data_IF_947233059090
#
_entry.id   IF_947233059090
#
_cell.length_a   1.000
_cell.length_b   1.000
_cell.length_c   1.000
_cell.angle_alpha   90.00
_cell.angle_beta   90.00
_cell.angle_gamma   90.00
#
_symmetry.space_group_name_H-M   'P 1'
#
loop_
_entity.id
_entity.type
_entity.pdbx_description
1 polymer ?
#
# COMPACT_ATOMS: atom_id res chain seq x y z
N UNK A 1 -9.62 -48.58 35.74
CA UNK A 1 -10.23 -47.84 34.40
C UNK A 1 -10.18 -46.07 35.17
N UNK A 2 -9.75 -45.29 34.78
CA UNK A 2 -10.01 -44.13 34.01
C UNK A 2 -8.83 -43.32 33.60
N UNK A 3 -8.84 -43.38 32.27
CA UNK A 3 -8.19 -42.04 31.20
C UNK A 3 -8.36 -40.64 31.40
N UNK A 4 -7.79 -40.11 32.40
CA UNK A 4 -7.88 -38.78 32.17
C UNK A 4 -7.47 -37.69 30.57
N UNK A 5 -7.98 -37.83 29.60
CA UNK A 5 -7.15 -36.99 28.72
C UNK A 5 -7.35 -35.42 28.40
N UNK A 6 -6.06 -35.12 28.88
CA UNK A 6 -5.81 -33.64 28.98
C UNK A 6 -5.88 -32.93 27.35
N UNK A 7 -7.15 -32.47 27.57
CA UNK A 7 -7.44 -31.68 26.51
C UNK A 7 -6.44 -30.24 26.42
N UNK A 8 -5.54 -30.18 25.54
CA UNK A 8 -5.10 -29.37 25.47
C UNK A 8 -5.66 -29.01 24.76
N UNK A 9 -6.18 -27.01 24.95
CA UNK A 9 -6.89 -26.00 24.37
C UNK A 9 -5.85 -24.94 23.79
N UNK A 10 -5.80 -25.75 22.49
CA UNK A 10 -5.14 -24.47 21.36
C UNK A 10 -5.65 -23.45 21.66
N UNK A 11 -5.15 -22.29 22.01
CA UNK A 11 -5.05 -21.21 22.26
C UNK A 11 -5.15 -20.39 20.67
N UNK A 12 -5.87 -20.59 19.96
CA UNK A 12 -5.40 -20.14 18.54
C UNK A 12 -5.17 -17.88 18.81
N UNK A 13 -4.54 -17.56 18.74
CA UNK A 13 -3.88 -15.78 18.37
C UNK A 13 -5.81 -15.83 17.98
N UNK A 14 -6.40 -15.01 18.47
CA UNK A 14 -7.82 -14.19 17.81
C UNK A 14 -6.83 -12.86 17.54
N UNK A 15 -6.34 -12.87 16.42
CA UNK A 15 -5.67 -10.92 15.75
C UNK A 15 -7.06 -10.31 16.01
N UNK A 16 -7.34 -10.00 16.92
CA UNK A 16 -8.02 -8.61 17.27
C UNK A 16 -7.29 -7.45 16.43
N UNK A 17 -8.33 -6.77 15.47
CA UNK A 17 -8.27 -6.13 15.42
C UNK A 17 -8.22 -4.89 15.90
N UNK A 18 -7.19 -4.12 16.85
CA UNK A 18 -7.34 -2.82 17.63
C UNK A 18 -7.23 -1.89 16.69
N UNK A 19 -8.21 -1.36 16.93
CA UNK A 19 -9.29 -0.19 16.18
C UNK A 19 -7.92 1.14 17.14
N UNK A 20 -7.09 2.22 16.08
CA UNK A 20 -6.33 2.94 16.81
C UNK A 20 -7.02 3.86 16.71
N UNK A 21 -6.62 4.97 18.19
CA UNK A 21 -7.17 6.38 18.59
C UNK A 21 -6.14 7.04 19.28
N UNK A 22 -6.86 8.17 18.71
CA UNK A 22 -5.76 9.84 18.89
C UNK A 22 -6.89 10.39 19.57
N UNK A 23 -6.63 11.43 20.78
CA UNK A 23 -7.73 12.21 21.23
C UNK A 23 -7.06 13.50 21.22
N UNK A 24 -7.76 14.59 20.81
CA UNK A 24 -7.96 15.80 20.46
C UNK A 24 -8.51 16.64 21.39
N UNK A 25 -7.96 17.90 22.57
CA UNK A 25 -8.52 18.22 24.32
C UNK A 25 -8.93 19.58 24.09
N UNK A 26 -10.54 20.08 24.37
CA UNK A 26 -10.84 21.19 24.32
C UNK A 26 -10.25 21.93 25.76
N UNK A 27 -10.05 23.59 25.86
CA UNK A 27 -10.55 24.32 26.85
C UNK A 27 -12.01 24.82 27.47
N UNK A 28 -12.46 24.72 28.27
CA UNK A 28 -13.60 24.63 29.06
C UNK A 28 -14.70 26.20 27.82
N UNK A 29 -15.82 25.32 27.23
CA UNK A 29 -16.94 25.78 26.28
C UNK A 29 -16.22 26.47 24.97
N UNK A 30 -14.79 25.71 24.82
CA UNK A 30 -14.38 25.83 23.06
C UNK A 30 -14.32 24.83 22.92
N UNK A 31 -14.76 25.18 21.46
CA UNK A 31 -15.36 24.35 19.96
C UNK A 31 -14.06 23.97 18.81
N UNK A 32 -13.20 25.05 19.12
CA UNK A 32 -11.54 25.01 18.68
C UNK A 32 -11.18 24.26 19.51
N UNK A 33 -10.16 23.02 19.49
CA UNK A 33 -8.89 22.42 20.33
C UNK A 33 -7.78 23.63 20.82
N UNK A 34 -7.14 23.31 21.74
CA UNK A 34 -6.45 24.10 22.47
C UNK A 34 -4.92 23.82 22.07
N UNK A 35 -4.19 24.54 22.45
CA UNK A 35 -3.08 24.76 21.55
C UNK A 35 -2.05 23.29 21.54
N UNK A 36 -2.05 22.54 22.92
CA UNK A 36 -1.12 21.78 22.80
C UNK A 36 -1.98 20.33 21.98
N UNK A 37 -3.06 20.17 21.69
CA UNK A 37 -3.92 19.56 21.34
C UNK A 37 -3.73 19.78 19.60
N UNK A 38 -3.62 20.68 19.25
CA UNK A 38 -3.10 21.52 18.05
C UNK A 38 -2.05 20.85 17.86
N UNK A 39 -0.46 21.30 18.52
CA UNK A 39 0.67 20.92 18.23
C UNK A 39 0.79 19.23 17.96
N UNK A 40 0.55 18.57 18.96
CA UNK A 40 -0.04 16.92 18.99
C UNK A 40 -0.56 16.39 17.90
N UNK A 41 -1.87 17.00 17.59
CA UNK A 41 -2.42 16.38 15.65
C UNK A 41 -1.81 16.88 15.05
N UNK A 42 -0.89 18.02 14.76
CA UNK A 42 -0.16 18.41 13.97
C UNK A 42 0.96 16.79 13.33
N UNK A 43 1.45 16.99 14.69
CA UNK A 43 2.91 15.94 14.84
C UNK A 43 2.10 14.60 14.44
N UNK A 44 1.02 14.29 15.03
CA UNK A 44 0.26 12.80 14.55
C UNK A 44 -0.13 12.90 12.82
N UNK A 45 -0.89 13.89 12.67
CA UNK A 45 -0.59 13.56 11.34
C UNK A 45 0.53 13.73 10.14
N UNK A 46 1.37 14.33 10.88
CA UNK A 46 2.44 14.41 10.19
C UNK A 46 3.46 12.85 10.08
N UNK A 47 2.95 11.80 11.33
CA UNK A 47 3.71 10.54 11.19
C UNK A 47 2.40 9.93 10.59
N UNK A 48 1.24 9.89 10.62
CA UNK A 48 0.15 9.26 9.79
C UNK A 48 -0.27 9.71 8.48
N UNK A 49 0.67 9.28 7.28
CA UNK A 49 -0.28 9.71 6.10
C UNK A 49 -1.11 8.55 5.59
N UNK A 50 -0.95 7.04 5.72
CA UNK A 50 -1.78 6.37 5.23
C UNK A 50 -2.61 5.60 5.94
N UNK A 51 -3.30 6.42 6.61
CA UNK A 51 -4.36 6.44 7.32
C UNK A 51 -5.36 6.89 6.93
N UNK A 52 -6.68 6.08 7.03
CA UNK A 52 -8.32 6.60 6.96
C UNK A 52 -8.99 6.76 8.43
N UNK A 53 -9.62 7.69 8.47
CA UNK A 53 -10.25 7.58 9.34
C UNK A 53 -11.78 7.18 9.79
N UNK A 54 -11.91 6.65 10.23
CA UNK A 54 -13.01 5.86 10.83
C UNK A 54 -14.50 6.02 11.58
N UNK A 55 -14.24 6.59 12.22
CA UNK A 55 -14.82 7.47 13.73
C UNK A 55 -14.54 8.33 14.36
N UNK A 56 -15.50 9.48 14.72
CA UNK A 56 -14.83 10.93 15.24
C UNK A 56 -15.91 10.55 16.78
N UNK A 57 -15.39 10.77 17.59
CA UNK A 57 -16.33 11.06 19.13
C UNK A 57 -15.91 12.18 19.79
N UNK A 58 -17.21 12.97 19.92
CA UNK A 58 -17.14 13.98 20.97
C UNK A 58 -17.80 14.23 22.82
N UNK A 59 -17.02 14.70 23.03
CA UNK A 59 -17.21 14.27 24.68
C UNK A 59 -17.30 16.00 25.17
N UNK A 60 -17.76 16.14 26.30
CA UNK A 60 -17.91 17.49 26.96
C UNK A 60 -18.06 16.98 28.37
N UNK A 61 -17.63 17.79 29.35
CA UNK A 61 -17.79 17.79 30.23
C UNK A 61 -19.02 17.56 31.20
N UNK A 62 -19.46 17.62 32.44
CA UNK A 62 -20.46 17.70 33.22
C UNK A 62 -21.16 18.84 33.62
N UNK A 63 -20.85 20.21 32.86
CA UNK A 63 -21.24 21.26 33.04
C UNK A 63 -22.07 21.89 31.98
N UNK A 64 -23.09 22.28 32.62
CA UNK A 64 -24.30 22.86 31.55
C UNK A 64 -25.69 21.35 31.20
N UNK A 65 -26.57 21.75 30.31
CA UNK A 65 -27.38 21.06 30.04
C UNK A 65 -27.03 19.98 29.26
N UNK A 66 -28.23 18.74 29.11
CA UNK A 66 -27.42 17.30 28.10
C UNK A 66 -27.88 17.99 26.34
N UNK A 67 -28.74 18.87 26.24
CA UNK A 67 -28.52 19.19 24.99
C UNK A 67 -27.48 20.18 24.12
N UNK A 68 -27.48 21.21 25.38
CA UNK A 68 -26.07 21.98 25.04
C UNK A 68 -25.22 21.57 24.94
N UNK A 69 -24.72 20.27 26.07
CA UNK A 69 -23.40 19.53 25.65
C UNK A 69 -23.13 18.43 24.28
N UNK A 70 -24.56 18.38 24.47
CA UNK A 70 -24.17 17.56 23.02
C UNK A 70 -24.17 18.57 21.58
N UNK A 71 -24.77 19.46 21.70
CA UNK A 71 -24.39 21.02 20.89
C UNK A 71 -22.96 20.95 20.31
N UNK A 72 -22.33 21.09 21.71
CA UNK A 72 -20.90 21.75 21.65
C UNK A 72 -19.91 20.48 21.29
N UNK A 73 -20.70 19.26 21.89
CA UNK A 73 -19.58 17.89 21.09
C UNK A 73 -19.29 17.93 19.75
N UNK A 74 -20.80 18.47 19.22
CA UNK A 74 -20.68 17.95 17.71
C UNK A 74 -20.10 19.57 16.99
N UNK A 75 -20.21 20.48 17.20
CA UNK A 75 -18.94 21.49 17.06
C UNK A 75 -17.54 21.15 16.62
N UNK A 76 -17.16 20.78 17.88
CA UNK A 76 -15.86 19.78 18.40
C UNK A 76 -15.62 18.83 17.16
N UNK A 77 -16.46 18.01 17.28
CA UNK A 77 -16.22 17.16 16.08
C UNK A 77 -15.31 17.82 14.89
N UNK A 78 -16.68 18.90 14.19
CA UNK A 78 -16.89 19.48 13.03
C UNK A 78 -15.39 20.45 13.07
N UNK A 79 -14.99 21.03 13.73
CA UNK A 79 -13.86 21.57 14.28
C UNK A 79 -12.59 20.61 13.68
N UNK A 80 -12.19 19.35 14.58
CA UNK A 80 -11.25 18.22 14.39
C UNK A 80 -11.39 18.21 12.95
N UNK A 81 -12.42 17.79 12.54
CA UNK A 81 -12.66 17.14 11.56
C UNK A 81 -12.52 17.85 9.97
N UNK A 82 -12.35 19.27 10.09
CA UNK A 82 -12.00 20.43 8.87
C UNK A 82 -10.74 20.22 8.86
N UNK A 83 -9.93 20.48 10.10
CA UNK A 83 -8.50 20.33 10.51
C UNK A 83 -7.68 18.82 9.53
N UNK A 84 -8.39 17.58 9.95
CA UNK A 84 -8.02 16.48 9.44
C UNK A 84 -8.53 16.68 8.14
N UNK A 85 -9.13 17.01 7.08
CA UNK A 85 -9.61 17.29 5.94
C UNK A 85 -8.58 18.37 4.95
N UNK A 86 -8.29 19.44 6.24
CA UNK A 86 -7.10 20.47 5.28
C UNK A 86 -5.89 19.80 5.23
N UNK A 87 -5.64 18.81 6.37
CA UNK A 87 -4.23 18.03 5.81
C UNK A 87 -4.39 16.92 5.02
N UNK A 88 -5.53 16.79 4.45
CA UNK A 88 -5.82 15.86 2.92
C UNK A 88 -5.46 14.25 3.01
N UNK A 89 -5.59 14.31 4.99
CA UNK A 89 -6.06 12.59 5.32
C UNK A 89 -7.38 12.51 4.82
N UNK A 90 -7.21 10.77 4.45
CA UNK A 90 -8.92 10.50 3.74
C UNK A 90 -9.54 9.97 4.92
N UNK A 91 -10.92 10.06 4.75
CA UNK A 91 -11.84 9.53 5.63
C UNK A 91 -12.93 8.06 4.62
N UNK A 92 -13.16 7.49 6.04
CA UNK A 92 -14.37 6.15 5.15
C UNK A 92 -15.41 6.95 5.35
N UNK A 93 -16.32 6.17 3.66
CA UNK A 93 -17.20 6.87 3.25
C UNK A 93 -18.57 6.33 4.72
N UNK A 94 -18.36 5.66 5.73
CA UNK A 94 -19.35 5.42 6.56
C UNK A 94 -18.54 6.14 7.43
N UNK A 95 -18.35 6.64 7.59
CA UNK A 95 -16.98 8.00 8.61
C UNK A 95 -18.40 8.35 10.28
N UNK A 96 -18.32 7.54 10.57
CA UNK A 96 -19.67 7.64 12.19
C UNK A 96 -18.70 8.80 12.94
N UNK A 97 -20.11 9.65 13.26
CA UNK A 97 -19.80 10.57 14.04
C UNK A 97 -21.03 10.60 15.12
N UNK A 98 -20.14 10.65 16.14
CA UNK A 98 -21.30 10.53 17.58
C UNK A 98 -21.02 11.62 18.30
N UNK A 99 -21.87 12.73 18.91
CA UNK A 99 -21.91 13.65 20.20
C UNK A 99 -22.30 12.89 21.32
N UNK A 100 -21.37 12.15 22.26
CA UNK A 100 -21.89 11.97 23.36
C UNK A 100 -22.36 12.78 24.48
N UNK A 101 -21.94 14.23 24.19
CA UNK A 101 -21.92 15.58 25.23
C UNK A 101 -21.43 14.92 26.30
N UNK A 102 -22.25 14.58 27.78
CA UNK A 102 -22.10 14.64 29.00
C UNK A 102 -22.44 13.18 28.81
N UNK A 103 -23.11 12.70 28.16
CA UNK A 103 -23.60 11.11 28.40
C UNK A 103 -22.73 9.91 28.23
N UNK A 104 -21.58 10.35 29.43
CA UNK A 104 -20.42 8.55 29.34
C UNK A 104 -20.19 9.02 30.51
N UNK A 105 -19.04 7.78 30.82
CA UNK A 105 -18.66 7.89 32.12
C UNK A 105 -17.20 8.59 32.12
N UNK A 106 -17.39 9.71 32.91
CA UNK A 106 -16.50 10.86 33.15
C UNK A 106 -15.28 10.76 33.79
N UNK A 107 -14.47 11.03 33.46
CA UNK A 107 -13.53 11.69 34.58
C UNK A 107 -13.30 11.99 35.47
N UNK A 108 -13.00 12.08 36.54
CA UNK A 108 -12.43 13.21 37.71
C UNK A 108 -12.00 14.34 37.48
N UNK A 109 -11.01 14.29 36.37
CA UNK A 109 -10.20 15.73 36.14
C UNK A 109 -11.24 15.63 34.75
N UNK A 110 -11.89 17.03 35.24
CA UNK A 110 -13.15 17.68 34.13
C UNK A 110 -12.30 18.52 32.77
N UNK A 111 -10.86 17.97 32.63
CA UNK A 111 -10.40 18.43 31.53
C UNK A 111 -10.19 17.29 30.44
N UNK A 112 -9.86 15.90 31.36
CA UNK A 112 -10.30 14.79 29.89
C UNK A 112 -11.07 14.62 29.10
N UNK A 113 -12.46 15.34 30.02
CA UNK A 113 -13.86 14.57 29.04
C UNK A 113 -13.81 16.07 28.20
N UNK A 114 -13.26 16.88 28.30
CA UNK A 114 -13.33 17.82 27.17
C UNK A 114 -13.03 16.90 25.58
N UNK A 115 -13.06 16.27 24.97
CA UNK A 115 -12.44 15.90 23.96
C UNK A 115 -12.91 15.14 22.67
N UNK A 116 -12.24 15.05 21.81
CA UNK A 116 -12.73 14.38 20.40
C UNK A 116 -11.61 13.13 20.24
N UNK A 117 -12.27 11.87 20.47
CA UNK A 117 -11.11 10.86 20.03
C UNK A 117 -11.71 10.14 18.80
N UNK A 118 -10.31 10.24 17.92
CA UNK A 118 -10.39 10.33 16.39
C UNK A 118 -9.71 8.99 16.28
N UNK A 119 -11.00 8.04 15.69
CA UNK A 119 -10.76 6.29 15.62
C UNK A 119 -9.82 6.43 14.27
N UNK A 120 -8.94 5.53 13.78
CA UNK A 120 -8.47 5.38 12.94
C UNK A 120 -8.17 3.71 12.16
N UNK A 121 -7.94 3.75 11.11
CA UNK A 121 -7.20 2.26 10.78
C UNK A 121 -5.88 2.72 9.69
N UNK A 122 -5.02 1.85 10.12
CA UNK A 122 -3.80 2.13 8.67
C UNK A 122 -4.33 1.73 7.42
N UNK A 123 -4.61 2.39 6.11
CA UNK A 123 -4.35 2.32 4.97
C UNK A 123 -3.23 1.26 4.50
N UNK A 124 -3.78 -0.10 4.72
CA UNK A 124 -3.14 -1.08 4.75
C UNK A 124 -3.00 -0.89 3.19
N UNK A 125 -2.19 -0.98 2.49
CA UNK A 125 -2.13 -0.43 0.82
C UNK A 125 -2.56 -2.26 0.74
N UNK A 126 -4.23 -2.18 0.21
CA UNK A 126 -4.51 -2.99 -0.24
C UNK A 126 -4.18 -2.94 -1.71
N UNK A 127 -3.44 -3.55 -2.39
CA UNK A 127 -2.43 -3.84 -3.66
C UNK A 127 -4.24 -4.81 -4.27
N UNK A 128 -4.59 -3.06 -4.98
CA UNK A 128 -5.52 -3.57 -5.79
C UNK A 128 -4.85 -4.72 -7.01
N UNK A 129 -5.11 -5.76 -6.93
CA UNK A 129 -4.26 -6.93 -7.60
C UNK A 129 -4.40 -6.06 -9.12
N UNK A 130 -3.01 -5.85 -9.46
CA UNK A 130 -2.69 -4.86 -11.04
C UNK A 130 -3.31 -5.68 -11.90
N UNK A 131 -3.43 -4.71 -13.29
CA UNK A 131 -3.83 -5.58 -14.03
C UNK A 131 -2.72 -6.89 -14.61
N UNK A 132 -1.42 -6.44 -14.47
CA UNK A 132 -0.37 -6.99 -14.77
C UNK A 132 -0.62 -8.78 -13.94
N UNK A 133 -0.45 -8.54 -12.43
CA UNK A 133 -0.63 -9.66 -11.63
C UNK A 133 -1.58 -10.50 -12.05
N UNK A 134 -3.21 -9.69 -12.29
CA UNK A 134 -4.36 -10.71 -12.94
C UNK A 134 -3.87 -11.55 -14.16
N UNK A 135 -3.43 -10.84 -14.95
CA UNK A 135 -2.93 -11.04 -16.35
C UNK A 135 -2.08 -12.31 -16.23
N UNK A 136 -0.78 -12.12 -15.60
CA UNK A 136 0.23 -13.23 -15.17
C UNK A 136 -0.35 -14.29 -14.02
N UNK A 137 -1.53 -14.17 -13.51
CA UNK A 137 -2.10 -15.11 -12.69
C UNK A 137 -3.09 -16.26 -13.76
N UNK A 138 -3.75 -15.70 -14.73
CA UNK A 138 -4.26 -16.07 -15.82
C UNK A 138 -3.86 -16.83 -16.75
N UNK A 139 -2.29 -16.28 -17.05
CA UNK A 139 -1.93 -16.93 -18.20
C UNK A 139 -1.50 -18.54 -18.40
N UNK A 140 -1.10 -18.93 -19.01
CA UNK A 140 -0.97 -20.33 -19.81
C UNK A 140 0.69 -20.76 -19.61
N UNK A 141 1.12 -21.27 -19.60
CA UNK A 141 2.46 -21.81 -20.02
C UNK A 141 2.57 -21.97 -21.63
N UNK A 142 3.68 -21.34 -21.73
CA UNK A 142 4.31 -20.86 -23.20
C UNK A 142 3.50 -19.31 -23.41
N UNK A 143 2.74 -18.30 -22.79
CA UNK A 143 2.51 -17.17 -23.03
C UNK A 143 3.73 -16.13 -22.63
N UNK A 144 3.72 -15.00 -23.95
CA UNK A 144 4.64 -14.44 -22.91
C UNK A 144 3.84 -12.96 -22.67
N UNK A 145 4.06 -12.23 -21.65
CA UNK A 145 3.86 -11.04 -21.05
C UNK A 145 4.63 -9.89 -20.78
N UNK A 146 3.85 -8.55 -21.50
CA UNK A 146 5.28 -7.63 -21.23
C UNK A 146 5.08 -6.91 -20.13
N UNK A 147 6.32 -7.02 -19.57
CA UNK A 147 6.69 -6.04 -17.68
C UNK A 147 6.39 -4.69 -18.39
N UNK A 148 5.03 -3.85 -17.99
CA UNK A 148 4.92 -2.76 -17.89
C UNK A 148 5.79 -1.57 -17.15
N UNK A 149 5.89 -0.22 -18.00
CA UNK A 149 6.54 0.52 -17.19
C UNK A 149 7.99 0.14 -16.43
N UNK A 150 8.87 -1.00 -16.78
CA UNK A 150 10.22 -1.22 -16.69
C UNK A 150 11.05 -0.22 -17.33
N UNK A 151 11.64 0.60 -16.76
CA UNK A 151 12.55 1.27 -16.86
C UNK A 151 14.12 1.07 -16.44
N UNK A 152 15.25 1.71 -17.40
CA UNK A 152 16.37 1.59 -17.35
C UNK A 152 17.14 2.66 -17.21
N UNK A 153 18.18 2.98 -16.55
CA UNK A 153 19.42 4.21 -17.03
C UNK A 153 20.26 3.45 -18.44
N UNK A 154 20.28 4.77 -18.86
CA UNK A 154 20.89 4.82 -20.44
C UNK A 154 22.04 3.84 -20.63
N UNK A 155 21.56 2.94 -21.48
CA UNK A 155 22.85 1.55 -22.10
C UNK A 155 23.47 0.86 -20.62
N UNK A 156 22.21 0.55 -19.23
CA UNK A 156 22.22 0.17 -18.28
C UNK A 156 21.74 -1.10 -18.18
N UNK A 157 21.56 -1.74 -16.83
CA UNK A 157 21.01 -2.57 -16.69
C UNK A 157 20.45 -2.18 -14.65
N UNK A 158 20.43 -1.00 -14.83
CA UNK A 158 20.38 0.08 -13.80
C UNK A 158 18.73 0.27 -13.59
N UNK A 159 17.79 -0.37 -13.11
CA UNK A 159 16.51 -0.12 -13.00
C UNK A 159 15.98 1.63 -12.51
N UNK A 160 15.32 2.29 -12.97
CA UNK A 160 15.13 3.01 -12.59
C UNK A 160 14.27 3.48 -11.14
N UNK A 161 13.93 3.91 -9.78
CA UNK A 161 12.79 3.91 -8.52
C UNK A 161 11.41 3.72 -9.58
N UNK A 162 11.23 4.54 -10.61
CA UNK A 162 9.82 4.65 -10.87
C UNK A 162 8.80 2.87 -11.28
N UNK A 163 10.17 1.88 -11.44
CA UNK A 163 9.98 0.86 -12.06
C UNK A 163 9.65 0.24 -10.79
N UNK A 164 9.86 0.30 -9.35
CA UNK A 164 10.01 -0.52 -8.33
C UNK A 164 8.81 -1.20 -8.13
N UNK A 165 7.07 -0.19 -8.63
CA UNK A 165 5.98 -0.77 -8.36
C UNK A 165 5.64 -1.61 -9.11
N UNK A 166 6.31 -2.10 -10.43
CA UNK A 166 5.87 -3.07 -11.89
C UNK A 166 6.59 -4.14 -10.80
N UNK A 167 7.87 -4.35 -10.25
CA UNK A 167 8.99 -4.95 -9.58
C UNK A 167 8.14 -5.86 -8.60
N UNK A 168 7.67 -5.07 -7.66
CA UNK A 168 6.78 -5.35 -6.58
C UNK A 168 6.15 -6.19 -6.78
N UNK A 169 4.95 -5.70 -7.62
CA UNK A 169 3.62 -6.95 -8.41
C UNK A 169 4.38 -8.03 -9.19
N UNK A 170 5.54 -7.98 -9.82
CA UNK A 170 5.96 -9.12 -10.45
C UNK A 170 6.08 -9.92 -8.84
N UNK A 171 6.63 -9.74 -7.86
CA UNK A 171 6.84 -10.36 -6.62
C UNK A 171 5.77 -11.03 -6.21
N UNK A 172 5.13 -10.16 -5.84
CA UNK A 172 3.60 -10.44 -5.03
C UNK A 172 2.88 -11.35 -6.17
N UNK A 173 2.78 -11.12 -7.33
CA UNK A 173 2.37 -12.28 -8.64
C UNK A 173 2.67 -13.74 -8.38
N UNK A 174 4.47 -13.91 -7.83
CA UNK A 174 5.37 -15.22 -7.49
C UNK A 174 4.88 -15.43 -6.52
N UNK A 175 4.61 -14.74 -5.42
CA UNK A 175 4.33 -15.39 -3.98
C UNK A 175 3.23 -15.94 -4.04
N UNK A 176 2.23 -15.16 -3.97
CA UNK A 176 0.56 -15.49 -4.47
C UNK A 176 0.65 -16.81 -5.37
N UNK A 177 1.59 -17.37 -6.11
CA UNK A 177 1.06 -18.52 -7.63
C UNK A 177 2.52 -18.98 -6.87
N UNK A 178 2.91 -20.08 -6.18
CA UNK A 178 3.80 -20.74 -5.51
C UNK A 178 4.50 -21.57 -6.99
N UNK A 179 3.65 -22.44 -7.42
CA UNK A 179 4.07 -23.50 -8.79
C UNK A 179 4.45 -22.47 -9.55
N UNK A 180 3.93 -20.69 -9.98
CA UNK A 180 4.47 -20.23 -11.22
C UNK A 180 5.90 -20.12 -11.69
N UNK A 181 6.36 -20.86 -12.64
CA UNK A 181 7.78 -20.51 -13.35
C UNK A 181 7.83 -19.88 -14.47
N UNK A 182 8.59 -18.71 -14.47
CA UNK A 182 8.91 -17.58 -15.36
C UNK A 182 10.34 -18.30 -15.73
N UNK A 183 9.81 -17.30 -17.10
CA UNK A 183 11.66 -16.98 -18.05
C UNK A 183 11.64 -15.38 -18.56
N UNK A 184 12.59 -14.58 -17.54
CA UNK A 184 12.58 -13.08 -17.81
C UNK A 184 13.41 -13.05 -19.12
N UNK A 185 12.66 -11.81 -19.81
CA UNK A 185 12.90 -12.19 -21.36
C UNK A 185 13.66 -10.56 -21.78
N UNK A 186 15.22 -10.49 -21.96
CA UNK A 186 15.31 -8.76 -22.31
C UNK A 186 15.85 -8.22 -23.75
N UNK A 187 15.05 -7.63 -24.16
CA UNK A 187 15.04 -6.83 -25.26
C UNK A 187 15.50 -5.63 -25.45
N UNK A 188 16.47 -5.06 -26.58
CA UNK A 188 17.06 -3.87 -26.79
C UNK A 188 16.42 -3.51 -28.28
N UNK A 189 16.70 -2.18 -28.44
CA UNK A 189 16.47 -1.15 -30.12
C UNK A 189 17.65 -1.11 -30.66
N UNK A 190 17.34 -0.64 -31.69
CA UNK A 190 18.54 0.52 -32.27
C UNK A 190 20.03 0.32 -32.58
N UNK A 191 20.19 -1.01 -32.49
CA UNK A 191 21.52 -1.91 -32.73
C UNK A 191 21.24 -2.88 -34.07
N UNK A 192 21.82 -2.76 -34.87
CA UNK A 192 21.81 -3.10 -36.48
C UNK A 192 22.22 -4.70 -36.76
N UNK A 193 22.96 -5.18 -35.81
CA UNK A 193 23.67 -6.57 -35.77
C UNK A 193 23.36 -7.83 -34.64
N UNK A 194 24.01 -6.64 -33.63
CA UNK A 194 24.02 -7.54 -32.10
C UNK A 194 24.38 -6.82 -31.26
N UNK A 195 23.51 -7.51 -29.90
CA UNK A 195 23.98 -7.00 -28.70
C UNK A 195 25.55 -6.89 -27.71
N UNK A 196 26.04 -6.33 -28.60
CA UNK A 196 27.32 -6.35 -27.77
C UNK A 196 27.94 -5.98 -26.75
N UNK A 197 27.02 -5.38 -26.04
CA UNK A 197 27.27 -5.17 -24.53
C UNK A 197 26.33 -5.78 -23.24
N UNK A 198 25.55 -6.86 -24.40
CA UNK A 198 24.59 -7.80 -23.47
C UNK A 198 23.93 -7.26 -22.77
N UNK A 199 22.95 -6.22 -22.69
CA UNK A 199 22.52 -4.85 -22.39
C UNK A 199 21.15 -5.76 -21.69
N UNK A 200 20.52 -6.55 -23.11
CA UNK A 200 19.39 -7.60 -22.75
C UNK A 200 19.64 -8.27 -21.77
N UNK A 201 20.71 -9.12 -21.74
CA UNK A 201 20.38 -10.27 -20.61
C UNK A 201 20.93 -9.42 -19.10
N UNK A 202 21.77 -8.30 -19.26
CA UNK A 202 22.29 -7.59 -18.27
C UNK A 202 20.98 -7.23 -17.39
N UNK A 203 19.81 -6.29 -18.30
CA UNK A 203 18.33 -6.12 -17.49
C UNK A 203 17.43 -7.47 -17.33
N UNK A 204 17.46 -8.41 -17.84
CA UNK A 204 16.87 -9.17 -17.46
C UNK A 204 17.18 -10.32 -16.41
N UNK A 205 18.81 -10.80 -16.08
CA UNK A 205 19.76 -10.89 -14.84
C UNK A 205 18.92 -9.76 -13.63
N UNK A 206 18.80 -8.65 -13.99
CA UNK A 206 18.51 -7.43 -12.73
C UNK A 206 17.54 -7.76 -12.03
N UNK A 207 16.30 -7.92 -12.79
CA UNK A 207 15.14 -8.30 -12.11
C UNK A 207 15.40 -9.84 -11.67
N UNK A 208 15.96 -10.69 -12.63
CA UNK A 208 15.82 -12.05 -11.60
C UNK A 208 16.75 -11.91 -9.76
N UNK A 209 17.71 -10.93 -9.99
CA UNK A 209 18.27 -10.81 -8.82
C UNK A 209 17.27 -9.55 -7.89
N UNK A 210 16.72 -9.14 -8.40
CA UNK A 210 15.75 -8.78 -7.51
C UNK A 210 14.74 -9.66 -7.05
N UNK A 211 14.12 -10.54 -7.84
CA UNK A 211 13.26 -11.29 -7.32
C UNK A 211 14.07 -12.41 -6.57
N UNK A 212 15.71 -12.93 -6.53
CA UNK A 212 15.87 -13.92 -5.51
C UNK A 212 16.26 -13.14 -4.36
N UNK A 213 16.62 -11.68 -4.28
CA UNK A 213 16.69 -11.31 -3.24
C UNK A 213 15.26 -11.17 -2.09
N UNK A 214 14.25 -10.86 -2.62
CA UNK A 214 13.15 -11.58 -2.44
C UNK A 214 12.76 -12.74 -2.10
N UNK A 215 13.72 -13.88 -2.16
CA UNK A 215 13.25 -14.76 -1.32
C UNK A 215 12.45 -15.67 -2.64
N UNK A 216 12.63 -15.44 -3.54
CA UNK A 216 11.87 -16.26 -5.20
C UNK A 216 12.82 -17.51 -5.06
N UNK A 217 12.41 -18.70 -5.24
CA UNK A 217 13.29 -19.87 -5.80
C UNK A 217 13.74 -19.80 -6.76
N UNK A 218 15.45 -20.02 -6.62
CA UNK A 218 16.50 -19.91 -8.39
C UNK A 218 15.44 -20.97 -9.28
N UNK A 219 14.54 -22.01 -8.80
CA UNK A 219 14.47 -22.96 -9.92
C UNK A 219 13.15 -22.73 -10.21
N UNK A 220 12.23 -21.59 -9.72
CA UNK A 220 11.02 -21.31 -10.47
C UNK A 220 11.20 -19.85 -11.53
N UNK A 221 12.67 -19.71 -11.84
CA UNK A 221 13.17 -18.23 -12.58
C UNK A 221 14.29 -18.79 -13.50
N UNK A 222 14.15 -17.68 -14.74
CA UNK A 222 15.13 -18.21 -15.72
C UNK A 222 15.21 -16.89 -16.36
N UNK A 223 16.30 -16.11 -16.77
CA UNK A 223 16.77 -15.14 -17.68
C UNK A 223 17.20 -15.81 -18.94
N UNK A 224 16.85 -14.41 -20.11
CA UNK A 224 17.79 -14.60 -21.04
C UNK A 224 17.62 -12.94 -21.92
N UNK A 225 18.58 -12.90 -22.64
CA UNK A 225 18.74 -11.76 -23.44
C UNK A 225 18.58 -12.06 -24.76
N UNK A 226 17.39 -11.56 -25.61
CA UNK A 226 17.53 -11.82 -27.16
C UNK A 226 18.30 -10.70 -28.14
N UNK A 227 18.89 -9.48 -27.41
CA UNK A 227 19.50 -8.56 -27.69
C UNK A 227 18.25 -7.83 -29.09
N UNK A 228 18.87 -7.67 -30.11
CA UNK A 228 18.14 -7.30 -31.39
C UNK A 228 17.14 -8.20 -32.00
N UNK A 229 17.39 -9.33 -31.60
CA UNK A 229 16.69 -10.95 -32.46
C UNK A 229 15.48 -11.09 -32.51
N UNK A 230 14.74 -10.49 -31.65
CA UNK A 230 13.17 -10.57 -31.64
C UNK A 230 12.56 -9.15 -31.35
N UNK A 231 12.86 -8.26 -32.50
CA UNK A 231 11.87 -7.12 -32.39
C UNK A 231 10.48 -7.09 -32.53
N UNK A 232 9.76 -6.55 -32.31
CA UNK A 232 7.91 -6.64 -32.65
C UNK A 232 7.96 -5.40 -33.48
N UNK A 233 8.78 -4.06 -33.79
CA UNK A 233 8.97 -3.19 -34.97
C UNK A 233 10.13 -4.03 -35.78
N UNK A 234 10.31 -3.35 -37.12
CA UNK A 234 11.39 -4.04 -37.48
C UNK A 234 12.77 -2.86 -37.19
N UNK A 235 13.87 -3.12 -37.73
CA UNK A 235 14.80 -2.15 -37.23
C UNK A 235 15.66 -1.81 -38.57
N UNK A 236 15.87 -0.79 -39.14
CA UNK A 236 15.28 0.10 -37.66
C UNK A 236 14.22 0.90 -37.78
N UNK A 237 13.69 1.23 -36.26
CA UNK A 237 12.45 1.62 -36.02
C UNK A 237 12.40 3.16 -36.42
N UNK A 238 11.42 3.44 -37.01
CA UNK A 238 10.92 4.38 -37.50
C UNK A 238 10.54 5.78 -36.62
N UNK A 239 10.06 5.77 -35.88
CA UNK A 239 10.40 6.68 -34.50
C UNK A 239 10.55 6.25 -33.23
N UNK A 240 10.60 7.23 -32.10
CA UNK A 240 11.20 6.43 -30.93
C UNK A 240 9.70 5.95 -30.04
N UNK A 241 8.51 5.63 -30.58
CA UNK A 241 7.80 4.92 -29.70
C UNK A 241 8.49 3.57 -30.26
N UNK A 242 8.14 3.40 -31.67
CA UNK A 242 8.53 1.80 -32.13
C UNK A 242 9.74 1.35 -31.36
N UNK A 243 10.90 2.48 -30.89
CA UNK A 243 12.11 1.75 -30.98
C UNK A 243 12.15 1.67 -28.78
N UNK A 244 11.18 2.48 -28.29
CA UNK A 244 10.80 1.52 -27.10
C UNK A 244 10.01 0.55 -26.68
N UNK A 245 9.12 0.63 -27.96
CA UNK A 245 8.36 -1.01 -27.94
C UNK A 245 9.26 -2.53 -27.98
N UNK A 246 10.39 -1.88 -29.33
CA UNK A 246 11.57 -3.13 -29.06
C UNK A 246 12.53 -3.42 -27.85
N UNK A 247 12.72 -2.18 -27.08
CA UNK A 247 13.24 -1.77 -25.57
C UNK A 247 12.43 -2.58 -24.38
N UNK A 248 11.71 -3.74 -24.47
CA UNK A 248 11.08 -4.01 -22.99
C UNK A 248 11.75 -5.37 -22.69
N UNK A 249 10.73 -6.04 -21.31
CA UNK A 249 11.25 -6.69 -20.86
C UNK A 249 9.48 -7.84 -20.99
N UNK A 250 9.72 -8.87 -21.42
CA UNK A 250 8.61 -9.76 -21.40
C UNK A 250 8.97 -11.17 -20.54
N UNK A 251 7.87 -11.89 -19.66
CA UNK A 251 7.73 -12.83 -19.38
C UNK A 251 7.13 -14.33 -19.44
N UNK A 252 8.15 -15.06 -19.86
CA UNK A 252 7.61 -16.18 -20.45
C UNK A 252 6.70 -17.29 -19.25
N UNK A 253 6.09 -17.29 -19.09
CA UNK A 253 5.21 -18.64 -18.43
C UNK A 253 5.65 -19.91 -18.94
N UNK A 254 6.70 -20.55 -18.25
CA UNK A 254 6.54 -21.77 -18.32
C UNK A 254 5.91 -23.21 -17.63
N UNK A 255 5.31 -22.52 -16.28
CA UNK A 255 4.56 -23.28 -15.48
C UNK A 255 3.37 -22.46 -15.10
N UNK A 256 2.10 -22.96 -14.49
CA UNK A 256 1.45 -21.93 -13.64
C UNK A 256 0.24 -23.06 -12.96
#
# INVERSE_FOLDING_TARGET
MKKIGLILLLLLPISGFTQKQFEVFFDFNKDFPNQSSILALNEWIANNKDIEITKLLGFCDSIDTRNYNKHLAERRIESVRELLEKSGLKFNINLEKIAFGKDFKQSKIQAENRRVTIFYAEIQAKITESEFSKQLKNSKAGETIKLPNIYFFNNSARIVPKSETILYDLLCAMEENPKLKIEIQGHICCQTETDKNDVSTARARAIYNYLLRNKIDRKRMRFKGFGVSRPIHKIPERNETEADENRRVEILILEN
#
